data_IF_961764513806
#
_entry.id   IF_961764513806
#
_cell.length_a   1.000
_cell.length_b   1.000
_cell.length_c   1.000
_cell.angle_alpha   90.00
_cell.angle_beta   90.00
_cell.angle_gamma   90.00
#
_symmetry.space_group_name_H-M   'P 1'
#
loop_
_entity.id
_entity.type
_entity.pdbx_description
1 polymer ?
#
# COMPACT_ATOMS: atom_id res chain seq x y z
N UNK A 1 8.39 18.89 17.12
CA UNK A 1 8.91 18.91 16.07
C UNK A 1 8.03 20.08 15.07
N UNK A 2 7.59 20.89 14.93
CA UNK A 2 6.73 21.64 14.37
C UNK A 2 7.47 21.46 12.76
N UNK A 3 6.50 20.39 11.87
CA UNK A 3 6.75 20.52 10.24
C UNK A 3 6.42 22.46 10.12
N UNK A 4 7.11 22.68 9.32
CA UNK A 4 6.43 24.77 8.46
C UNK A 4 4.80 24.01 8.35
N UNK A 5 4.38 25.25 8.80
CA UNK A 5 3.06 25.63 8.24
C UNK A 5 2.94 25.48 6.62
N UNK A 6 2.06 24.43 6.06
CA UNK A 6 2.34 24.23 4.78
C UNK A 6 1.42 25.27 4.24
N UNK A 7 1.11 26.96 3.87
CA UNK A 7 0.29 27.19 3.45
C UNK A 7 0.25 27.22 2.06
N UNK A 8 -0.83 26.19 1.77
CA UNK A 8 -1.47 25.91 0.77
C UNK A 8 -2.70 26.68 0.11
N UNK A 9 -2.83 27.27 -0.23
CA UNK A 9 -3.78 28.10 -1.31
C UNK A 9 -5.35 27.36 -1.43
N UNK A 10 -5.18 26.03 -1.38
CA UNK A 10 -6.00 25.25 -2.33
C UNK A 10 -7.06 24.53 -0.93
N UNK A 11 -6.12 23.43 -0.22
CA UNK A 11 -6.45 22.48 0.42
C UNK A 11 -6.17 22.09 1.74
N UNK A 12 -6.96 22.69 2.91
CA UNK A 12 -6.11 22.20 4.11
C UNK A 12 -6.42 21.01 4.66
N UNK A 13 -5.80 20.16 5.12
CA UNK A 13 -6.27 18.88 5.90
C UNK A 13 -6.88 18.80 6.89
N UNK A 14 -7.82 18.50 7.01
CA UNK A 14 -8.83 18.39 8.35
C UNK A 14 -8.33 17.94 9.43
N UNK A 15 -8.10 17.89 10.62
CA UNK A 15 -7.83 17.73 11.99
C UNK A 15 -7.79 16.12 11.75
N UNK A 16 -6.85 15.37 11.65
CA UNK A 16 -6.67 14.05 11.62
C UNK A 16 -6.84 13.46 13.30
N UNK A 17 -7.97 12.65 13.17
CA UNK A 17 -8.12 11.78 14.70
C UNK A 17 -7.56 10.50 14.16
N UNK A 18 -6.83 10.36 15.11
CA UNK A 18 -5.66 8.90 14.52
C UNK A 18 -6.48 7.33 15.47
N UNK A 19 -7.17 7.85 15.92
CA UNK A 19 -8.28 6.48 16.08
C UNK A 19 -9.98 7.12 15.73
N UNK A 20 -10.86 6.15 16.28
CA UNK A 20 -12.50 6.42 15.89
C UNK A 20 -12.23 6.89 17.21
N UNK A 21 -13.55 7.67 17.90
CA UNK A 21 -13.87 7.81 18.74
C UNK A 21 -14.28 6.32 19.96
N UNK A 22 -14.68 6.16 21.07
CA UNK A 22 -14.82 4.95 21.39
C UNK A 22 -16.52 5.02 21.27
N UNK A 23 -17.49 6.01 21.18
CA UNK A 23 -18.55 5.86 21.38
C UNK A 23 -19.41 5.83 19.56
N UNK A 24 -18.20 5.47 18.69
CA UNK A 24 -18.91 5.39 17.26
C UNK A 24 -18.68 3.60 17.03
N UNK A 25 -20.18 3.32 16.72
CA UNK A 25 -20.42 2.08 16.43
C UNK A 25 -19.96 1.52 15.70
N UNK A 26 -19.18 0.90 14.93
CA UNK A 26 -18.39 -0.14 13.93
C UNK A 26 -19.26 -0.64 12.99
N UNK A 27 -19.19 -1.11 11.69
CA UNK A 27 -19.97 -2.23 11.36
C UNK A 27 -19.76 -3.65 12.02
N UNK A 28 -18.44 -3.96 12.19
CA UNK A 28 -18.11 -5.32 12.74
C UNK A 28 -18.43 -5.09 14.19
N UNK A 29 -18.16 -4.71 14.88
CA UNK A 29 -19.33 -4.10 16.16
C UNK A 29 -20.77 -4.66 16.18
N UNK A 30 -21.76 -3.89 14.91
CA UNK A 30 -22.92 -4.59 14.80
C UNK A 30 -23.17 -6.11 13.60
N UNK A 31 -22.03 -6.35 13.16
CA UNK A 31 -21.71 -7.97 13.01
C UNK A 31 -21.59 -8.84 14.16
N UNK A 32 -20.55 -8.36 14.95
CA UNK A 32 -20.49 -9.58 15.95
C UNK A 32 -21.78 -9.59 16.66
N UNK A 33 -22.59 -8.16 16.70
CA UNK A 33 -23.87 -8.38 17.71
C UNK A 33 -24.66 -9.28 17.12
N UNK A 34 -24.97 -9.45 15.16
CA UNK A 34 -25.97 -10.49 14.49
C UNK A 34 -25.17 -11.94 14.60
N UNK A 35 -24.03 -12.36 15.30
CA UNK A 35 -23.65 -13.50 15.50
C UNK A 35 -22.31 -14.01 13.89
N UNK A 36 -22.20 -12.85 13.42
CA UNK A 36 -20.70 -12.88 12.37
C UNK A 36 -19.46 -13.31 13.43
N UNK A 37 -18.73 -14.02 12.52
CA UNK A 37 -17.54 -14.52 12.83
C UNK A 37 -16.51 -13.22 12.07
N UNK A 38 -15.89 -12.56 13.04
CA UNK A 38 -15.16 -11.22 12.27
C UNK A 38 -13.63 -11.25 12.31
N UNK A 39 -13.08 -11.31 11.13
CA UNK A 39 -11.26 -10.84 11.03
C UNK A 39 -11.25 -10.13 10.46
N UNK A 40 -9.76 -9.13 10.75
CA UNK A 40 -9.14 -8.23 9.78
C UNK A 40 -8.01 -8.69 9.32
N UNK A 41 -7.39 -8.60 8.27
CA UNK A 41 -6.17 -9.62 7.69
C UNK A 41 -5.45 -8.31 6.65
N UNK A 42 -4.28 -7.69 7.39
CA UNK A 42 -3.36 -7.20 6.62
C UNK A 42 -2.62 -5.70 6.59
N UNK A 43 -3.03 -4.95 5.83
CA UNK A 43 -2.97 -3.58 6.32
C UNK A 43 -3.80 -2.53 7.67
N UNK A 44 -3.66 -2.30 8.15
CA UNK A 44 -4.59 -1.63 9.47
C UNK A 44 -3.79 -0.44 9.96
N UNK A 45 -4.27 0.83 8.96
CA UNK A 45 -3.73 2.67 9.84
C UNK A 45 -3.98 2.88 10.73
N UNK A 46 -5.23 2.13 11.46
CA UNK A 46 -6.26 2.55 12.89
C UNK A 46 -4.21 2.20 14.47
N UNK A 47 -4.57 3.10 15.04
CA UNK A 47 -3.83 3.22 16.02
C UNK A 47 -3.94 2.05 16.88
N UNK A 48 -5.14 1.92 17.08
CA UNK A 48 -6.03 0.80 17.97
C UNK A 48 -5.83 -0.27 17.40
N UNK A 49 -5.57 -1.91 18.60
CA UNK A 49 -5.76 -3.14 17.68
C UNK A 49 -7.23 -3.48 17.02
N UNK A 50 -7.49 -3.47 15.91
CA UNK A 50 -8.64 -4.11 15.11
C UNK A 50 -9.71 -4.60 16.22
N UNK A 51 -8.93 -5.66 17.24
CA UNK A 51 -10.30 -5.93 17.82
C UNK A 51 -11.13 -5.07 18.93
N UNK A 52 -10.46 -3.96 19.20
CA UNK A 52 -11.04 -3.16 19.98
C UNK A 52 -12.58 -2.48 19.09
N UNK A 53 -12.37 -2.58 17.76
CA UNK A 53 -13.43 -2.10 16.79
C UNK A 53 -14.38 -3.10 16.48
N UNK A 54 -14.09 -4.52 17.49
CA UNK A 54 -15.44 -5.70 17.28
C UNK A 54 -14.67 -6.95 16.65
N UNK A 55 -13.64 -7.00 15.58
CA UNK A 55 -12.61 -7.79 15.31
C UNK A 55 -12.69 -9.06 15.88
N UNK A 56 -13.44 -10.43 15.54
CA UNK A 56 -12.84 -11.17 17.13
C UNK A 56 -11.09 -11.59 17.22
N UNK A 57 -10.81 -11.50 15.80
CA UNK A 57 -9.65 -11.95 15.11
C UNK A 57 -9.00 -11.14 14.27
N UNK A 58 -7.54 -11.17 14.61
CA UNK A 58 -6.49 -10.13 13.60
C UNK A 58 -5.33 -10.21 13.22
N UNK A 59 -4.52 -9.92 12.04
CA UNK A 59 -3.17 -10.29 11.45
C UNK A 59 -2.95 -9.24 10.55
N UNK A 60 -2.64 -7.98 11.79
CA UNK A 60 -2.11 -6.92 11.02
C UNK A 60 -0.68 -6.19 11.12
N UNK A 61 0.09 -5.25 10.11
CA UNK A 61 1.11 -5.01 10.45
C UNK A 61 1.51 -3.86 9.55
N UNK A 62 2.99 -3.85 9.65
CA UNK A 62 3.71 -3.46 8.59
C UNK A 62 4.50 -4.18 7.78
N UNK A 63 4.78 -4.30 6.49
CA UNK A 63 5.67 -5.02 5.91
C UNK A 63 6.71 -4.20 5.66
N UNK A 64 7.85 -4.77 5.70
CA UNK A 64 9.17 -4.61 5.65
C UNK A 64 9.78 -5.07 4.12
N UNK A 65 9.46 -6.45 3.92
CA UNK A 65 9.29 -7.19 2.96
C UNK A 65 8.60 -8.24 2.37
N UNK A 66 8.18 -8.10 0.93
CA UNK A 66 7.07 -9.06 0.88
C UNK A 66 7.43 -10.88 0.92
N UNK A 67 9.04 -10.69 0.81
CA UNK A 67 9.46 -12.23 1.38
C UNK A 67 9.79 -12.22 2.70
N UNK A 68 9.62 -13.37 3.44
CA UNK A 68 9.52 -13.76 4.71
C UNK A 68 11.59 -13.71 4.63
N UNK A 69 11.50 -13.23 6.13
CA UNK A 69 10.60 -12.47 7.14
C UNK A 69 10.28 -10.84 7.07
N UNK A 70 8.57 -11.13 7.00
CA UNK A 70 8.07 -9.92 6.40
C UNK A 70 7.82 -8.61 7.22
N UNK A 71 8.28 -8.68 8.57
CA UNK A 71 8.30 -8.00 9.93
C UNK A 71 7.89 -9.27 11.40
N UNK A 72 8.71 -8.29 12.09
CA UNK A 72 8.71 -8.84 13.62
C UNK A 72 6.98 -8.54 13.88
N UNK A 73 6.10 -8.31 13.51
CA UNK A 73 5.37 -7.87 13.80
C UNK A 73 4.46 -9.54 13.52
N UNK A 74 4.93 -9.67 12.14
CA UNK A 74 4.37 -11.28 11.59
C UNK A 74 4.91 -12.67 11.89
N UNK A 75 6.08 -12.58 12.67
CA UNK A 75 6.48 -13.66 13.04
C UNK A 75 5.61 -14.63 14.14
N UNK A 76 5.22 -13.85 15.08
CA UNK A 76 4.31 -15.10 16.08
C UNK A 76 2.45 -15.22 15.54
N UNK A 77 2.14 -14.43 14.25
CA UNK A 77 0.55 -14.14 13.70
C UNK A 77 0.46 -14.61 12.44
N UNK A 78 1.54 -14.89 11.64
CA UNK A 78 1.19 -15.55 10.48
C UNK A 78 2.42 -16.17 10.02
N UNK A 79 2.22 -17.59 10.47
CA UNK A 79 3.44 -18.53 10.40
C UNK A 79 4.14 -18.46 8.85
N UNK A 80 5.55 -18.65 8.63
CA UNK A 80 5.99 -18.49 7.01
C UNK A 80 7.30 -19.14 7.66
N UNK A 81 7.69 -19.39 6.35
CA UNK A 81 9.32 -19.32 6.43
C UNK A 81 10.47 -18.87 5.30
N UNK A 82 11.17 -18.86 5.08
CA UNK A 82 12.14 -18.91 3.63
C UNK A 82 11.87 -19.08 2.54
N UNK A 83 11.17 -18.34 1.78
CA UNK A 83 11.13 -18.29 0.51
C UNK A 83 9.68 -17.75 0.30
N UNK A 84 8.67 -18.14 1.43
CA UNK A 84 7.25 -17.61 1.65
C UNK A 84 7.45 -16.36 1.25
N UNK A 85 5.93 -15.95 0.31
CA UNK A 85 5.34 -14.26 -0.15
C UNK A 85 4.15 -14.09 1.12
N UNK A 86 4.51 -12.96 1.16
CA UNK A 86 3.35 -12.36 2.11
C UNK A 86 2.12 -11.95 1.76
N UNK A 87 1.96 -12.06 0.46
CA UNK A 87 0.40 -11.82 -0.28
C UNK A 87 -0.49 -13.01 -0.30
N UNK A 88 1.06 -14.45 -0.85
CA UNK A 88 0.29 -15.58 -0.76
C UNK A 88 -0.28 -16.25 0.92
N UNK A 89 0.52 -15.52 2.04
CA UNK A 89 0.37 -15.91 3.48
C UNK A 89 -0.97 -15.64 3.76
N UNK A 90 -0.84 -14.78 3.66
CA UNK A 90 -1.68 -13.79 4.38
C UNK A 90 -3.30 -14.10 3.73
N UNK A 91 -3.56 -14.78 2.44
CA UNK A 91 -4.29 -15.12 1.59
C UNK A 91 -4.76 -16.45 2.20
N UNK A 92 -3.81 -17.56 2.47
CA UNK A 92 -4.01 -18.79 3.33
C UNK A 92 -4.60 -18.29 4.48
N UNK A 93 -3.77 -17.46 5.30
CA UNK A 93 -4.64 -17.23 6.27
C UNK A 93 -6.45 -16.57 6.68
N UNK A 94 -6.67 -15.98 5.00
CA UNK A 94 -8.13 -15.74 5.12
C UNK A 94 -8.95 -16.77 4.91
N UNK A 95 -7.99 -17.82 3.67
CA UNK A 95 -8.71 -19.24 3.41
C UNK A 95 -9.26 -19.94 4.57
N UNK A 96 -8.33 -19.80 5.47
CA UNK A 96 -8.28 -20.86 6.69
C UNK A 96 -9.43 -20.64 7.42
N UNK A 97 -9.63 -19.09 8.15
CA UNK A 97 -10.86 -18.56 8.88
C UNK A 97 -11.71 -18.39 7.86
N UNK A 98 -12.40 -18.51 6.63
CA UNK A 98 -13.36 -19.39 5.64
C UNK A 98 -13.51 -20.39 6.10
N UNK A 99 -12.88 -21.39 6.03
CA UNK A 99 -13.22 -22.74 6.31
C UNK A 99 -13.30 -23.05 7.40
N UNK A 100 -13.02 -22.45 8.82
CA UNK A 100 -13.24 -22.47 10.00
C UNK A 100 -14.60 -22.24 10.49
N UNK A 101 -14.98 -20.99 9.58
CA UNK A 101 -16.30 -20.18 10.05
C UNK A 101 -17.67 -20.72 8.87
N UNK A 102 -17.31 -21.73 7.81
CA UNK A 102 -17.91 -21.94 6.43
C UNK A 102 -19.92 -22.58 7.23
N UNK A 103 -19.85 -22.71 8.22
CA UNK A 103 -21.48 -23.06 8.90
C UNK A 103 -21.72 -22.04 9.28
N UNK A 104 -21.10 -20.81 9.27
CA UNK A 104 -22.07 -19.74 10.23
C UNK A 104 -21.83 -18.78 9.51
N UNK A 105 -22.68 -17.56 9.62
CA UNK A 105 -22.09 -16.03 8.99
C UNK A 105 -20.95 -15.69 9.63
N UNK A 106 -19.87 -14.75 8.73
CA UNK A 106 -18.63 -14.47 8.85
C UNK A 106 -18.48 -13.02 7.95
N UNK A 107 -17.36 -12.31 8.31
CA UNK A 107 -17.32 -11.54 7.87
C UNK A 107 -15.47 -11.03 8.04
N UNK A 108 -14.65 -10.81 6.52
CA UNK A 108 -13.24 -10.94 6.59
C UNK A 108 -13.29 -10.10 5.84
N UNK A 109 -12.51 -8.78 6.41
CA UNK A 109 -11.80 -7.73 6.30
C UNK A 109 -9.83 -7.84 5.66
N UNK A 110 -9.77 -8.21 4.44
CA UNK A 110 -8.33 -8.68 3.89
C UNK A 110 -8.00 -7.63 3.07
N UNK A 111 -6.94 -6.81 4.19
CA UNK A 111 -6.50 -5.67 2.91
C UNK A 111 -5.15 -5.93 2.48
N UNK A 112 -4.49 -6.61 1.26
CA UNK A 112 -3.25 -6.51 1.01
C UNK A 112 -2.63 -5.16 1.02
N UNK A 113 -1.45 -5.40 1.33
CA UNK A 113 0.16 -4.88 1.28
C UNK A 113 -0.06 -4.29 0.20
N UNK A 114 -0.27 -5.11 -0.47
CA UNK A 114 0.45 -4.69 -2.50
C UNK A 114 -0.60 -3.73 -3.05
N UNK A 115 -0.29 -2.87 -3.67
CA UNK A 115 1.05 -2.90 -4.27
C UNK A 115 2.01 -1.47 -3.39
N UNK A 116 2.03 -1.69 -2.59
CA UNK A 116 2.64 -0.16 -1.45
C UNK A 116 3.93 -1.14 -1.84
N UNK A 117 5.18 0.15 -1.22
CA UNK A 117 6.56 -0.11 -1.33
C UNK A 117 6.52 -1.16 -0.20
N UNK A 118 7.70 -1.71 0.25
CA UNK A 118 8.93 -2.07 -0.74
C UNK A 118 8.03 -2.61 -2.43
N UNK A 119 8.85 -2.05 -3.60
CA UNK A 119 8.02 -3.00 -4.83
C UNK A 119 8.58 -4.19 -4.80
N UNK A 120 7.99 -4.97 -4.44
CA UNK A 120 8.62 -6.37 -4.33
C UNK A 120 7.70 -7.95 -4.95
N UNK A 121 8.21 -8.12 -6.41
CA UNK A 121 6.99 -9.15 -6.54
C UNK A 121 7.31 -10.12 -6.58
N UNK A 122 6.39 -11.34 -6.93
CA UNK A 122 6.65 -12.51 -6.61
C UNK A 122 7.09 -12.87 -8.28
N UNK A 123 8.34 -14.23 -7.79
CA UNK A 123 9.61 -14.32 -9.04
C UNK A 123 9.08 -14.53 -9.84
N UNK A 124 8.43 -15.37 -9.79
CA UNK A 124 7.64 -16.36 -10.92
C UNK A 124 6.91 -15.36 -11.64
N UNK A 125 6.06 -14.04 -11.37
CA UNK A 125 5.64 -13.27 -11.60
C UNK A 125 6.50 -12.44 -12.32
N UNK A 126 7.39 -12.06 -11.96
CA UNK A 126 8.12 -11.32 -12.61
C UNK A 126 9.26 -11.51 -13.47
N UNK A 127 9.59 -12.95 -13.43
CA UNK A 127 10.23 -13.42 -14.63
C UNK A 127 9.11 -13.89 -15.59
N UNK A 128 7.61 -13.43 -15.68
CA UNK A 128 6.91 -13.43 -16.37
C UNK A 128 6.38 -12.45 -17.36
N UNK A 129 6.53 -11.44 -16.61
CA UNK A 129 6.73 -9.83 -16.85
C UNK A 129 7.73 -9.69 -17.45
N UNK A 130 8.63 -10.02 -17.37
CA UNK A 130 10.19 -9.77 -17.89
C UNK A 130 10.05 -10.50 -19.23
N UNK A 131 10.01 -11.47 -19.50
CA UNK A 131 9.78 -12.11 -20.78
C UNK A 131 8.63 -11.23 -21.41
N UNK A 132 7.39 -10.91 -21.08
CA UNK A 132 6.70 -10.09 -21.88
C UNK A 132 7.35 -8.77 -22.40
N UNK A 133 8.37 -7.70 -21.53
CA UNK A 133 8.59 -6.32 -21.96
C UNK A 133 9.64 -7.07 -22.86
N UNK A 134 10.41 -7.86 -23.16
CA UNK A 134 11.58 -8.32 -23.76
C UNK A 134 10.62 -8.14 -25.59
N UNK A 135 8.65 -8.56 -25.29
CA UNK A 135 8.94 -9.36 -26.60
C UNK A 135 7.59 -7.45 -27.05
N UNK A 136 7.33 -6.88 -26.21
CA UNK A 136 6.34 -5.60 -26.13
C UNK A 136 7.49 -4.64 -27.38
N UNK A 137 6.31 -3.66 -28.13
CA UNK A 137 6.91 -3.08 -29.21
C UNK A 137 8.13 -1.70 -28.14
N UNK A 138 8.76 -1.18 -28.22
CA UNK A 138 9.36 -0.37 -27.80
C UNK A 138 8.61 1.15 -27.48
N UNK A 139 8.22 1.30 -26.66
CA UNK A 139 7.08 2.54 -26.12
C UNK A 139 8.33 4.07 -26.63
N UNK A 140 7.57 4.64 -27.24
CA UNK A 140 8.02 6.04 -27.72
C UNK A 140 7.68 6.87 -26.78
N UNK A 141 8.31 8.08 -26.63
CA UNK A 141 8.61 9.35 -25.46
C UNK A 141 9.92 8.97 -24.70
N UNK A 142 9.59 9.84 -23.86
CA UNK A 142 10.73 9.96 -23.02
C UNK A 142 10.15 8.91 -21.78
N UNK A 143 11.31 8.56 -20.76
CA UNK A 143 11.22 7.73 -19.90
C UNK A 143 10.38 8.16 -18.67
N UNK A 144 10.51 9.68 -18.29
CA UNK A 144 9.80 10.27 -17.33
C UNK A 144 9.89 11.71 -17.95
N UNK A 145 8.37 12.14 -17.49
CA UNK A 145 8.00 13.93 -17.35
C UNK A 145 8.21 14.43 -16.50
N UNK A 146 8.58 15.76 -16.39
CA UNK A 146 8.43 16.57 -15.30
C UNK A 146 7.19 17.27 -15.20
N UNK A 147 6.18 17.25 -13.79
CA UNK A 147 4.88 18.09 -13.32
C UNK A 147 5.32 18.75 -12.02
N UNK A 148 4.17 19.74 -12.05
CA UNK A 148 4.22 20.38 -11.21
C UNK A 148 3.96 20.09 -9.77
N UNK A 149 4.07 20.01 -8.76
CA UNK A 149 3.98 19.23 -7.40
C UNK A 149 2.56 19.75 -6.96
N UNK A 150 1.48 19.60 -7.31
CA UNK A 150 0.14 20.04 -7.06
C UNK A 150 0.39 20.79 -5.05
N UNK A 151 0.79 19.74 -4.64
CA UNK A 151 1.13 20.06 -3.06
C UNK A 151 2.24 21.07 -2.64
N UNK A 152 3.00 21.24 -3.94
CA UNK A 152 4.32 22.66 -3.54
C UNK A 152 3.75 23.25 -4.08
N UNK A 153 4.96 24.95 -4.20
CA UNK A 153 4.72 25.90 -4.09
C UNK A 153 4.74 25.81 -5.87
N UNK A 154 3.82 26.87 -6.28
CA UNK A 154 3.74 27.04 -8.09
C UNK A 154 5.04 27.14 -8.56
N UNK A 155 5.20 26.70 -9.73
CA UNK A 155 5.96 26.74 -10.61
C UNK A 155 5.66 27.30 -11.78
N UNK A 156 6.67 28.26 -12.52
CA UNK A 156 6.13 28.90 -13.89
C UNK A 156 6.91 27.81 -14.82
N UNK A 157 6.06 27.56 -16.60
CA UNK A 157 6.23 27.09 -17.34
C UNK A 157 7.86 27.35 -17.48
N UNK A 158 8.29 28.34 -17.52
CA UNK A 158 9.63 28.74 -18.00
C UNK A 158 10.74 28.10 -17.22
N UNK A 159 9.94 28.07 -16.15
CA UNK A 159 11.12 27.30 -14.61
C UNK A 159 11.16 26.19 -14.51
N UNK A 160 9.98 25.34 -15.10
CA UNK A 160 9.57 24.03 -15.38
C UNK A 160 10.61 23.27 -16.05
N UNK A 161 10.63 24.09 -17.38
CA UNK A 161 11.46 23.68 -18.48
C UNK A 161 12.74 23.48 -18.06
N UNK A 162 13.29 24.83 -17.90
CA UNK A 162 14.55 24.51 -16.83
C UNK A 162 14.97 23.45 -16.35
N UNK A 163 14.12 23.48 -15.78
CA UNK A 163 14.48 21.87 -14.77
C UNK A 163 14.70 20.57 -15.03
N UNK A 164 13.62 20.51 -16.89
CA UNK A 164 13.83 19.07 -17.60
C UNK A 164 15.19 19.18 -18.10
N UNK A 165 15.96 20.34 -18.10
CA UNK A 165 17.11 20.35 -18.55
C UNK A 165 18.71 19.95 -17.65
N UNK A 166 17.90 19.68 -16.33
CA UNK A 166 18.68 19.46 -15.42
C UNK A 166 18.63 17.99 -15.28
N UNK A 167 20.08 17.53 -14.55
CA UNK A 167 20.12 16.19 -13.82
C UNK A 167 19.15 15.73 -12.93
N UNK A 168 18.86 14.76 -13.01
CA UNK A 168 17.97 14.08 -12.51
C UNK A 168 17.82 13.66 -10.76
N UNK A 169 19.11 14.14 -10.45
CA UNK A 169 19.95 13.99 -8.87
C UNK A 169 19.39 15.19 -8.30
N UNK A 170 19.22 16.64 -8.91
CA UNK A 170 18.89 17.69 -8.78
C UNK A 170 17.57 18.00 -8.54
N UNK A 171 16.73 17.52 -9.23
CA UNK A 171 14.74 17.83 -9.67
C UNK A 171 14.31 16.81 -8.27
N UNK A 172 15.22 15.88 -8.36
CA UNK A 172 14.47 14.92 -6.54
C UNK A 172 14.50 16.22 -5.20
N UNK A 173 15.15 16.93 -5.15
CA UNK A 173 15.88 17.60 -4.22
C UNK A 173 14.63 18.72 -4.12
N UNK A 174 14.03 19.14 -5.60
CA UNK A 174 12.91 19.93 -5.74
C UNK A 174 11.48 19.79 -4.99
N UNK A 175 11.44 20.20 -4.42
CA UNK A 175 9.56 19.71 -3.25
C UNK A 175 8.39 20.22 -4.10
N UNK A 176 8.90 21.24 -5.30
CA UNK A 176 8.34 21.78 -6.23
C UNK A 176 7.66 20.75 -7.90
N UNK A 177 8.24 19.85 -7.94
CA UNK A 177 7.73 19.45 -9.01
C UNK A 177 7.95 17.26 -8.73
N UNK A 178 7.24 17.05 -9.54
CA UNK A 178 7.27 15.39 -9.89
C UNK A 178 7.88 14.77 -10.79
N UNK A 179 8.53 13.76 -10.50
CA UNK A 179 9.14 12.66 -11.82
C UNK A 179 7.76 12.27 -12.44
N UNK A 180 7.26 11.82 -13.37
CA UNK A 180 6.50 11.28 -13.67
C UNK A 180 7.19 10.19 -14.45
N UNK A 181 6.88 8.89 -14.35
CA UNK A 181 7.11 7.77 -15.44
C UNK A 181 5.56 7.26 -15.96
N UNK A 182 6.55 7.84 -17.61
CA UNK A 182 5.41 7.44 -18.73
C UNK A 182 5.60 6.33 -19.05
N UNK A 183 7.18 4.97 -18.83
CA UNK A 183 6.83 3.98 -19.56
C UNK A 183 6.73 2.66 -18.32
N UNK A 184 5.73 1.77 -18.88
CA UNK A 184 5.12 0.69 -18.47
C UNK A 184 5.99 -0.42 -18.35
N UNK A 185 7.38 -0.25 -17.36
CA UNK A 185 8.71 -1.32 -17.97
C UNK A 185 8.88 -2.05 -16.13
N UNK A 186 7.94 -1.31 -15.29
CA UNK A 186 8.33 -1.64 -13.94
C UNK A 186 8.37 -3.35 -13.93
N UNK A 187 8.56 -3.95 -13.88
CA UNK A 187 8.11 -5.68 -13.86
C UNK A 187 7.76 -6.08 -12.47
N UNK A 188 8.62 -5.83 -11.63
CA UNK A 188 8.50 -6.29 -9.97
C UNK A 188 6.76 -5.33 -9.61
N UNK A 189 6.64 -4.38 -10.12
CA UNK A 189 5.19 -3.90 -9.69
C UNK A 189 4.17 -4.68 -10.77
N UNK A 190 4.18 -4.74 -11.96
CA UNK A 190 3.35 -5.62 -12.43
C UNK A 190 3.12 -7.30 -11.74
N UNK A 191 3.80 -7.23 -11.11
CA UNK A 191 4.31 -9.04 -10.89
C UNK A 191 3.97 -8.97 -9.45
N UNK A 192 3.30 -7.72 -8.81
CA UNK A 192 2.53 -7.49 -6.96
C UNK A 192 1.19 -7.11 -7.65
N UNK A 193 0.94 -6.87 -9.17
CA UNK A 193 -0.27 -6.94 -9.35
C UNK A 193 -1.47 -7.97 -9.37
N UNK A 194 -0.69 -8.92 -9.87
CA UNK A 194 -1.33 -10.28 -10.48
C UNK A 194 -1.33 -11.27 -9.29
#
# INVERSE_FOLDING_TARGET
NGRPERNFEKLHSAKKLMSLPDEEITLTETLKQHGYATVDFGKAHLRKDPKSYGFDEAITGWVRSYYYPFSKQYEKTLPAKKGDYYTDKLTDAALDFIERNKDRPFFVHLEHFAVHDPIQGRKDLVEKYQKKLIRMPKQKGPEYILEPNPDGPAISKDELKKLEEKDSLEIHQEKRVWWMKQKQDNVEFAGMLE
#
